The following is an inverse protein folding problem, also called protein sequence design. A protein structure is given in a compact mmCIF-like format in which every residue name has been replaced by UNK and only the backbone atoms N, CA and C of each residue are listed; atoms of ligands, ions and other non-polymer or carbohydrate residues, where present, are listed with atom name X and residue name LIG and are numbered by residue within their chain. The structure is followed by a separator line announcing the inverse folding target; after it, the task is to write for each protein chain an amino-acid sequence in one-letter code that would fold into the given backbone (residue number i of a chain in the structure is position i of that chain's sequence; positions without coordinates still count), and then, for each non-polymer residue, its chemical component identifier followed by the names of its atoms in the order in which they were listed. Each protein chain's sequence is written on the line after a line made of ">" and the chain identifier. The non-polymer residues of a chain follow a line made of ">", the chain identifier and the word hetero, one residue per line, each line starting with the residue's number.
data_IF_706401561064
#
_entry.id   IF_706401561064
#
_cell.length_a   1.000
_cell.length_b   1.000
_cell.length_c   1.000
_cell.angle_alpha   90.00
_cell.angle_beta   90.00
_cell.angle_gamma   90.00
#
_symmetry.space_group_name_H-M   'P 1'
#
loop_
_entity.id
_entity.type
_entity.pdbx_description
1 polymer ?
#
# COMPACT_ATOMS: atom_id res chain seq x y z
N UNK A 1 25.02 4.55 3.39
CA UNK A 1 24.53 4.78 2.92
C UNK A 1 23.70 3.56 2.01
N UNK A 2 24.60 2.34 1.50
CA UNK A 2 23.57 1.41 0.81
C UNK A 2 22.36 1.24 1.80
N UNK A 3 22.59 0.75 2.81
CA UNK A 3 21.13 -0.29 3.44
C UNK A 3 20.25 0.68 4.03
N UNK A 4 19.99 1.92 3.94
CA UNK A 4 18.85 2.55 4.38
C UNK A 4 18.09 2.94 2.90
N UNK A 5 18.94 3.14 1.63
CA UNK A 5 18.32 2.67 0.05
C UNK A 5 17.73 1.07 -0.08
N UNK A 6 18.53 0.60 0.34
CA UNK A 6 18.40 -1.11 0.21
C UNK A 6 16.92 -1.62 1.26
N UNK A 7 16.86 -0.83 2.36
CA UNK A 7 15.50 -1.05 3.39
C UNK A 7 14.26 -0.31 2.38
N UNK A 8 14.39 0.66 1.88
CA UNK A 8 13.90 1.78 1.51
C UNK A 8 12.74 1.09 0.14
N UNK A 9 13.98 0.10 -0.40
CA UNK A 9 13.90 -0.74 -1.57
C UNK A 9 12.90 -2.09 -1.39
N UNK A 10 13.57 -2.67 -0.35
CA UNK A 10 12.70 -3.98 0.00
C UNK A 10 11.49 -3.59 0.63
N UNK A 11 11.11 -1.90 1.44
CA UNK A 11 9.80 -2.02 1.51
C UNK A 11 8.38 -1.50 0.67
N UNK A 12 9.15 -0.87 -0.70
CA UNK A 12 8.50 -0.45 -1.82
C UNK A 12 8.57 -1.78 -2.39
N UNK A 13 9.53 -3.03 -2.66
CA UNK A 13 9.18 -4.55 -3.51
C UNK A 13 8.04 -4.91 -2.50
N UNK A 14 8.28 -5.09 -1.07
CA UNK A 14 6.59 -5.67 -0.45
C UNK A 14 5.62 -5.35 -0.71
N UNK A 15 5.63 -3.70 -0.80
CA UNK A 15 4.36 -2.89 -1.07
C UNK A 15 3.64 -3.70 -2.09
N UNK A 16 4.83 -3.52 -3.08
CA UNK A 16 4.78 -3.93 -4.61
C UNK A 16 3.66 -5.37 -4.76
N UNK A 17 4.36 -6.46 -4.21
CA UNK A 17 3.79 -7.68 -4.17
C UNK A 17 2.66 -7.80 -3.36
N UNK A 18 1.88 -6.82 -2.92
CA UNK A 18 1.00 -7.00 -2.09
C UNK A 18 0.22 -6.52 -3.10
N UNK A 19 0.51 -5.25 -3.99
CA UNK A 19 -0.59 -4.94 -4.71
C UNK A 19 -0.59 -5.75 -6.05
N UNK A 20 0.22 -6.54 -6.18
CA UNK A 20 0.19 -7.69 -7.41
C UNK A 20 -1.22 -8.73 -7.27
N UNK A 21 -0.63 -9.43 -5.55
CA UNK A 21 -1.58 -10.33 -5.39
C UNK A 21 -3.36 -9.98 -5.36
N UNK A 22 -3.54 -9.21 -5.51
CA UNK A 22 -4.90 -8.34 -5.98
C UNK A 22 -5.06 -8.07 -7.12
N UNK A 23 -3.83 -7.54 -7.71
CA UNK A 23 -4.08 -7.17 -9.51
C UNK A 23 -4.10 -7.97 -10.17
N UNK A 24 -3.42 -9.17 -10.21
CA UNK A 24 -3.30 -10.88 -10.34
C UNK A 24 -4.86 -11.47 -10.82
N UNK A 25 -5.70 -11.16 -9.36
CA UNK A 25 -7.21 -11.67 -9.20
C UNK A 25 -7.98 -11.50 -10.50
N UNK A 26 -9.43 -11.57 -11.15
CA UNK A 26 -10.04 -11.43 -12.18
C UNK A 26 -10.57 -10.14 -11.69
N UNK A 27 -10.89 -9.03 -12.78
CA UNK A 27 -11.74 -8.15 -12.90
C UNK A 27 -12.66 -7.78 -11.73
N UNK A 28 -13.52 -8.30 -11.63
CA UNK A 28 -14.74 -8.48 -10.57
C UNK A 28 -13.95 -8.84 -9.28
N UNK A 29 -13.13 -9.12 -8.66
CA UNK A 29 -12.47 -9.28 -6.93
C UNK A 29 -11.34 -7.72 -7.25
N UNK A 30 -10.86 -7.29 -7.77
CA UNK A 30 -9.81 -6.25 -8.16
C UNK A 30 -10.62 -5.07 -8.17
N UNK A 31 -11.49 -5.36 -8.78
CA UNK A 31 -12.41 -3.84 -9.55
C UNK A 31 -12.88 -3.59 -7.96
N UNK A 32 -13.51 -4.08 -7.08
CA UNK A 32 -13.90 -3.87 -5.81
C UNK A 32 -13.06 -3.68 -4.63
N UNK A 33 -12.82 -2.13 -4.25
CA UNK A 33 -11.79 -1.82 -3.41
C UNK A 33 -12.44 -2.49 -1.72
N UNK A 34 -13.63 -2.65 -1.33
CA UNK A 34 -14.43 -2.95 -0.56
C UNK A 34 -14.09 -4.55 0.23
N UNK A 35 -14.32 -4.96 -1.18
CA UNK A 35 -13.57 -6.49 -0.99
C UNK A 35 -12.39 -6.98 -0.83
N UNK A 36 -11.32 -6.10 -1.98
CA UNK A 36 -9.70 -6.12 -1.99
C UNK A 36 -9.55 -6.23 -0.75
N UNK A 37 -9.75 -4.91 0.59
CA UNK A 37 -9.61 -4.75 1.67
C UNK A 37 -9.89 -5.79 2.44
N UNK A 38 -11.54 -6.34 2.61
CA UNK A 38 -11.87 -6.95 3.55
C UNK A 38 -11.09 -8.83 3.23
N UNK A 39 -11.09 -8.84 2.18
CA UNK A 39 -10.83 -10.39 1.49
C UNK A 39 -8.99 -10.79 1.26
N UNK A 40 -8.33 -9.71 1.17
CA UNK A 40 -6.84 -9.78 1.06
C UNK A 40 -5.97 -8.78 1.83
N UNK A 41 -6.21 -7.58 1.77
CA UNK A 41 -5.17 -6.51 2.40
C UNK A 41 -5.37 -6.66 3.68
N UNK A 42 -6.46 -6.97 4.16
CA UNK A 42 -6.84 -7.07 6.04
C UNK A 42 -6.00 -8.51 6.91
N UNK A 43 -5.61 -9.47 5.63
CA UNK A 43 -4.80 -10.18 6.20
C UNK A 43 -3.97 -10.39 6.58
N UNK A 44 -3.22 -8.96 5.58
CA UNK A 44 -1.78 -9.18 5.65
C UNK A 44 -1.02 -8.49 6.83
N UNK A 45 0.42 -8.97 6.92
CA UNK A 45 0.81 -8.73 8.02
C UNK A 45 1.34 -6.80 8.10
N UNK A 46 1.63 -6.91 6.84
CA UNK A 46 2.38 -5.65 6.54
C UNK A 46 1.05 -4.29 6.15
N UNK A 47 0.16 -4.52 6.35
CA UNK A 47 -0.78 -3.37 6.56
C UNK A 47 -1.52 -3.31 8.12
N UNK A 48 -0.86 -1.70 8.40
CA UNK A 48 -1.93 -0.93 9.43
C UNK A 48 -3.10 -1.09 8.94
N UNK A 49 -3.89 -1.78 9.71
CA UNK A 49 -5.05 -1.84 9.89
C UNK A 49 -5.82 -0.80 10.90
N UNK A 50 -5.32 -0.56 12.26
CA UNK A 50 -5.94 0.65 12.90
C UNK A 50 -5.71 2.06 11.91
N UNK A 51 -5.27 1.94 11.38
CA UNK A 51 -4.67 3.36 10.67
C UNK A 51 -5.43 3.40 9.27
N UNK A 52 -5.94 2.02 8.37
CA UNK A 52 -6.80 2.06 7.38
C UNK A 52 -7.86 2.27 7.46
N UNK A 53 -8.44 1.27 8.57
CA UNK A 53 -9.72 1.63 9.36
C UNK A 53 -10.31 3.46 10.05
N UNK A 54 -9.29 3.75 10.79
CA UNK A 54 -9.48 5.19 10.54
C UNK A 54 -9.40 5.97 9.51
N UNK A 55 -8.97 6.23 8.40
CA UNK A 55 -9.20 6.30 7.73
C UNK A 55 -10.24 6.19 5.91
N UNK A 56 -10.41 4.81 6.39
CA UNK A 56 -12.03 5.01 5.79
C UNK A 56 -13.05 5.53 6.55
N UNK A 57 -13.58 6.59 6.03
CA UNK A 57 -14.66 7.30 6.04
C UNK A 57 -16.45 6.43 5.76
N UNK A 58 -16.97 6.63 6.98
CA UNK A 58 -17.98 5.77 6.85
C UNK A 58 -18.92 5.93 5.37
N UNK A 59 -19.50 5.22 5.08
CA UNK A 59 -20.42 5.19 3.59
C UNK A 59 -19.26 5.37 2.05
N UNK A 60 -17.77 5.64 2.20
CA UNK A 60 -17.06 5.73 1.16
C UNK A 60 -16.28 4.29 0.90
N UNK A 61 -16.32 3.78 -0.12
CA UNK A 61 -14.88 2.68 -0.64
C UNK A 61 -13.99 3.21 -0.37
N UNK A 62 -13.27 2.35 -0.21
CA UNK A 62 -12.03 2.14 0.79
C UNK A 62 -10.94 2.31 -0.74
N UNK A 63 -9.99 3.36 -0.51
CA UNK A 63 -9.65 4.02 -1.66
C UNK A 63 -8.15 4.08 -1.33
N UNK A 64 -7.51 4.18 -0.10
CA UNK A 64 -5.96 3.87 0.60
C UNK A 64 -5.94 2.97 1.31
N UNK A 65 -5.24 2.36 1.38
CA UNK A 65 -4.53 1.10 2.56
C UNK A 65 -3.39 1.43 3.05
N UNK A 66 -2.96 1.69 3.88
CA UNK A 66 -1.95 2.05 4.52
C UNK A 66 -1.08 0.82 4.73
N UNK A 67 0.46 0.45 4.71
CA UNK A 67 1.16 -0.13 5.62
C UNK A 67 2.09 0.51 6.63
N UNK A 68 2.35 -0.46 7.57
CA UNK A 68 3.30 -0.33 8.76
C UNK A 68 5.10 0.38 7.97
N UNK A 69 5.12 0.17 7.04
CA UNK A 69 6.42 1.20 6.70
C UNK A 69 6.19 2.16 5.83
N UNK A 70 6.68 3.19 5.07
CA UNK A 70 6.50 4.56 4.57
C UNK A 70 5.55 4.56 3.25
N UNK A 71 4.61 3.23 2.90
CA UNK A 71 3.93 3.16 1.61
C UNK A 71 2.67 2.92 2.04
N UNK A 72 1.90 2.58 1.05
CA UNK A 72 0.66 2.40 1.01
C UNK A 72 -0.05 1.89 -0.12
N UNK A 73 -0.60 1.64 -0.28
CA UNK A 73 -1.57 1.29 -1.82
C UNK A 73 -2.59 2.37 -2.11
N UNK A 74 -2.69 2.40 -3.01
CA UNK A 74 -3.97 3.07 -3.23
C UNK A 74 -4.97 2.59 -4.46
N UNK A 75 -6.22 2.79 -5.02
CA UNK A 75 -7.03 2.13 -5.93
C UNK A 75 -6.91 3.48 -6.89
N UNK A 76 -6.98 3.00 -8.12
CA UNK A 76 -6.88 4.11 -9.28
C UNK A 76 -8.14 3.45 -9.86
N UNK A 77 -9.41 4.06 -9.99
CA UNK A 77 -10.59 4.05 -10.27
C UNK A 77 -10.60 3.51 -12.20
N UNK A 78 -9.35 4.40 -12.54
CA UNK A 78 -9.91 4.74 -14.01
C UNK A 78 -8.78 3.34 -14.88
N UNK A 79 -8.24 2.49 -14.16
CA UNK A 79 -7.08 1.56 -14.81
C UNK A 79 -7.64 0.16 -13.82
N UNK A 80 -8.50 0.67 -12.70
CA UNK A 80 -8.60 -0.27 -11.62
C UNK A 80 -7.52 -1.63 -11.05
N UNK A 81 -6.81 -1.35 -10.94
CA UNK A 81 -5.42 -1.50 -9.94
C UNK A 81 -4.78 -0.73 -8.86
N UNK A 82 -4.64 -1.27 -8.01
CA UNK A 82 -3.84 -0.93 -6.70
C UNK A 82 -2.49 -0.74 -7.22
N UNK A 83 -1.79 0.30 -6.92
CA UNK A 83 -0.97 0.67 -6.94
C UNK A 83 0.13 1.61 -5.73
N UNK A 84 1.25 1.31 -5.50
CA UNK A 84 2.05 2.00 -4.28
C UNK A 84 2.35 3.59 -4.32
N UNK A 85 1.96 4.03 -2.97
CA UNK A 85 2.04 5.72 -2.53
C UNK A 85 2.98 5.30 -1.86
N UNK A 86 3.47 6.51 -1.30
CA UNK A 86 4.38 6.80 -0.36
C UNK A 86 3.91 7.77 0.56
N UNK A 87 3.78 7.79 1.94
CA UNK A 87 3.10 8.83 2.78
C UNK A 87 4.04 8.57 3.93
N UNK A 88 5.25 7.83 4.58
CA UNK A 88 6.24 8.17 5.11
C UNK A 88 7.36 9.13 4.69
N UNK A 89 7.63 10.06 5.61
CA UNK A 89 8.79 10.71 5.89
C UNK A 89 10.31 10.12 4.99
N UNK A 90 10.74 10.74 4.06
CA UNK A 90 12.13 10.14 3.51
C UNK A 90 13.05 11.18 4.59
N UNK A 91 14.24 10.47 5.21
CA UNK A 91 15.11 10.80 5.87
C UNK A 91 16.26 11.74 4.71
N UNK A 92 15.49 12.88 4.03
CA UNK A 92 17.31 13.35 3.44
C UNK A 92 18.40 14.09 3.73
N UNK A 93 18.43 13.79 4.73
CA UNK A 93 20.21 13.71 5.51
C UNK A 93 20.67 12.72 5.34
N UNK A 94 20.21 11.28 5.34
CA UNK A 94 20.88 10.02 5.01
C UNK A 94 20.99 10.11 3.21
N UNK A 95 20.59 10.86 2.60
CA UNK A 95 20.59 10.92 1.18
C UNK A 95 21.65 11.92 0.97
N UNK A 96 22.02 12.88 1.48
CA UNK A 96 23.35 13.86 1.37
C UNK A 96 24.77 13.88 2.14
N UNK A 97 24.60 12.59 3.12
CA UNK A 97 26.18 12.31 3.81
C UNK A 97 26.90 11.48 2.68
N UNK A 98 27.93 11.58 1.48
CA UNK A 98 28.91 11.45 0.99
C UNK A 98 29.52 10.78 1.73
#
# INVERSE_FOLDING_TARGET
>A
MGQYLDDLWEDLEQTWELAMKVNDLQENDRSDPSKSWTDHFKESDLVDIPRTETEITDGTPVSKIYCKNIYGLQYNPETKYWVPFRHGEVDLVKFTED
#
